data_IF_925284328846
#
_entry.id   IF_925284328846
#
_cell.length_a   1.000
_cell.length_b   1.000
_cell.length_c   1.000
_cell.angle_alpha   90.00
_cell.angle_beta   90.00
_cell.angle_gamma   90.00
#
_symmetry.space_group_name_H-M   'P 1'
#
loop_
_entity.id
_entity.type
_entity.pdbx_description
1 polymer ?
#
# COMPACT_ATOMS: atom_id res chain seq x y z
N UNK A 1 -34.52 -17.36 23.68
CA UNK A 1 -33.61 -17.16 22.22
C UNK A 1 -32.79 -18.23 21.75
N UNK A 2 -33.21 -19.21 20.67
CA UNK A 2 -31.65 -19.93 20.31
C UNK A 2 -30.71 -19.27 20.06
N UNK A 3 -29.44 -19.66 20.39
CA UNK A 3 -28.18 -18.89 20.35
C UNK A 3 -27.46 -19.01 18.48
N UNK A 4 -28.10 -18.38 17.57
CA UNK A 4 -27.86 -18.16 16.05
C UNK A 4 -26.53 -18.47 16.00
N UNK A 5 -25.72 -19.71 15.93
CA UNK A 5 -24.46 -19.86 15.83
C UNK A 5 -23.94 -18.59 14.94
N UNK A 6 -23.50 -17.44 15.13
CA UNK A 6 -22.76 -16.29 14.68
C UNK A 6 -21.07 -17.25 13.83
N UNK A 7 -21.35 -17.08 12.43
CA UNK A 7 -19.74 -17.80 11.86
C UNK A 7 -19.25 -16.84 11.24
N UNK A 8 -18.31 -16.40 12.69
CA UNK A 8 -16.82 -15.23 11.88
C UNK A 8 -16.26 -15.93 11.30
N UNK A 9 -16.53 -14.55 9.96
CA UNK A 9 -15.20 -14.85 8.59
C UNK A 9 -14.23 -14.15 9.03
N UNK A 10 -14.04 -12.80 9.75
CA UNK A 10 -12.93 -12.08 9.96
C UNK A 10 -12.67 -11.50 11.07
N UNK A 11 -11.60 -11.28 11.81
CA UNK A 11 -10.73 -10.80 13.00
C UNK A 11 -10.60 -9.07 12.49
N UNK A 12 -10.97 -8.13 13.26
CA UNK A 12 -10.80 -7.20 12.91
C UNK A 12 -9.39 -6.29 14.10
N UNK A 13 -7.95 -5.81 14.09
CA UNK A 13 -7.61 -5.69 15.06
C UNK A 13 -7.26 -4.14 14.82
N UNK A 14 -7.04 -3.07 15.56
CA UNK A 14 -7.04 -2.11 15.96
C UNK A 14 -5.35 -1.85 16.47
N UNK A 15 -4.39 -1.59 15.66
CA UNK A 15 -3.01 -1.38 15.98
C UNK A 15 -3.30 -0.08 16.62
N UNK A 16 -1.89 0.76 17.33
CA UNK A 16 -1.60 2.24 17.66
C UNK A 16 -1.38 2.81 16.18
N UNK A 17 -0.82 2.21 15.14
CA UNK A 17 -0.55 2.85 13.76
C UNK A 17 -0.85 2.00 12.45
N UNK A 18 -1.84 1.19 12.97
CA UNK A 18 -2.33 0.27 11.70
C UNK A 18 -3.32 -0.52 11.96
N UNK A 19 -4.00 -1.51 11.05
CA UNK A 19 -5.68 -1.59 10.79
C UNK A 19 -5.53 -2.98 10.25
N UNK A 20 -5.17 -4.05 11.25
CA UNK A 20 -5.16 -5.46 10.66
C UNK A 20 -6.25 -6.17 10.06
N UNK A 21 -7.02 -6.50 9.33
CA UNK A 21 -7.81 -7.86 9.18
C UNK A 21 -7.65 -9.00 8.75
N UNK A 22 -8.06 -9.82 9.56
CA UNK A 22 -7.52 -11.69 9.27
C UNK A 22 -8.76 -12.71 8.74
N UNK A 23 -8.58 -13.43 7.96
CA UNK A 23 -9.60 -13.87 7.28
C UNK A 23 -9.52 -15.04 8.22
N UNK A 24 -10.95 -15.87 8.85
CA UNK A 24 -10.73 -16.95 9.18
C UNK A 24 -11.13 -18.05 8.35
N UNK A 25 -11.33 -17.86 7.51
CA UNK A 25 -12.03 -18.94 6.64
C UNK A 25 -11.26 -19.36 5.82
N UNK A 26 -10.14 -18.64 5.39
CA UNK A 26 -9.03 -19.37 4.37
C UNK A 26 -7.36 -20.07 5.55
N UNK A 27 -7.20 -20.96 5.01
CA UNK A 27 -6.11 -22.00 5.60
C UNK A 27 -4.73 -21.24 5.64
N UNK A 28 -4.21 -20.97 6.80
CA UNK A 28 -3.28 -20.49 7.36
C UNK A 28 -3.82 -18.36 7.56
N UNK A 29 -4.64 -18.61 7.92
CA UNK A 29 -5.20 -17.27 8.31
C UNK A 29 -4.71 -16.29 7.73
N UNK A 30 -4.73 -16.18 6.80
CA UNK A 30 -4.32 -14.92 5.47
C UNK A 30 -4.48 -13.54 6.14
N UNK A 31 -4.03 -12.40 6.22
CA UNK A 31 -4.06 -10.93 6.28
C UNK A 31 -5.36 -10.50 4.97
N UNK A 32 -6.56 -9.74 5.30
CA UNK A 32 -7.15 -9.10 3.79
C UNK A 32 -6.09 -7.59 3.67
N UNK A 33 -5.90 -7.69 2.43
CA UNK A 33 -5.40 -7.06 2.11
C UNK A 33 -5.93 -5.19 2.38
N UNK A 34 -5.55 -4.21 3.18
CA UNK A 34 -6.24 -3.05 3.31
C UNK A 34 -5.97 -2.43 2.31
N UNK A 35 -7.09 -1.79 1.33
CA UNK A 35 -7.11 -0.79 0.48
C UNK A 35 -7.27 0.65 0.53
N UNK A 36 -7.01 0.83 2.24
CA UNK A 36 -6.60 2.27 2.42
C UNK A 36 -5.38 2.21 3.51
N UNK A 37 -4.48 1.20 3.03
CA UNK A 37 -3.33 1.27 3.59
C UNK A 37 -2.44 3.00 4.19
N UNK A 38 -2.63 3.43 4.99
CA UNK A 38 -1.71 4.54 5.64
C UNK A 38 -0.46 4.36 6.12
N UNK A 39 0.15 4.17 5.25
CA UNK A 39 1.39 3.26 5.64
C UNK A 39 2.94 4.57 5.58
N UNK A 40 2.13 5.67 5.06
CA UNK A 40 2.89 7.19 5.69
C UNK A 40 3.92 7.14 6.62
N UNK A 41 3.62 6.01 7.54
CA UNK A 41 4.48 6.45 8.53
C UNK A 41 5.68 4.93 9.08
N UNK A 42 5.67 4.12 8.21
CA UNK A 42 6.72 2.75 8.03
C UNK A 42 8.45 3.38 8.32
N UNK A 43 8.28 4.97 7.69
CA UNK A 43 9.44 5.56 7.84
C UNK A 43 9.05 7.33 8.46
N UNK A 44 9.37 7.67 8.89
CA UNK A 44 9.67 9.34 9.28
C UNK A 44 9.40 10.17 7.63
N UNK A 45 8.25 10.77 7.30
CA UNK A 45 8.47 12.18 6.24
C UNK A 45 8.92 13.23 6.46
N UNK A 46 9.83 13.19 5.34
CA UNK A 46 10.92 13.83 5.74
C UNK A 46 10.73 15.55 4.65
N UNK A 47 9.92 14.99 3.56
CA UNK A 47 9.14 15.64 2.15
C UNK A 47 7.82 15.31 1.96
N UNK A 48 7.35 16.31 1.38
CA UNK A 48 5.82 16.12 1.00
C UNK A 48 5.57 17.14 -0.32
N UNK A 49 5.34 16.37 -1.17
CA UNK A 49 4.72 17.64 -2.85
C UNK A 49 4.03 16.95 -2.88
N UNK A 50 2.73 18.33 -3.57
CA UNK A 50 1.93 17.77 -4.15
C UNK A 50 1.50 18.40 -6.02
N UNK A 51 1.33 17.55 -6.55
CA UNK A 51 0.68 17.92 -7.96
C UNK A 51 -0.56 17.89 -8.41
N UNK A 52 -1.12 18.83 -8.57
CA UNK A 52 -2.11 19.31 -9.29
C UNK A 52 -2.00 19.26 -10.96
N UNK A 53 -3.25 18.58 -11.70
CA UNK A 53 -3.68 18.39 -13.18
C UNK A 53 -2.47 18.10 -13.87
N UNK A 54 -2.42 16.34 -13.19
CA UNK A 54 -1.22 15.55 -14.01
C UNK A 54 -1.34 15.37 -15.55
N UNK A 55 -0.57 15.01 -16.04
CA UNK A 55 -1.15 13.89 -16.67
C UNK A 55 -1.98 12.63 -17.00
N UNK A 56 -2.69 12.62 -17.80
CA UNK A 56 -3.83 11.36 -17.79
C UNK A 56 -3.54 9.82 -17.38
N UNK A 57 -2.42 9.61 -18.45
CA UNK A 57 -1.36 8.84 -17.72
C UNK A 57 -0.40 8.00 -16.52
N UNK A 58 -0.67 9.59 -15.92
CA UNK A 58 0.64 8.98 -15.22
C UNK A 58 -0.12 8.07 -14.01
N UNK A 59 -1.59 8.22 -13.21
CA UNK A 59 -1.88 7.49 -12.34
C UNK A 59 -1.50 5.83 -13.27
N UNK A 60 -2.50 5.71 -14.24
CA UNK A 60 -2.28 4.48 -14.72
C UNK A 60 -1.01 3.38 -14.59
N UNK A 61 -0.21 4.72 -15.25
CA UNK A 61 1.64 4.03 -15.39
C UNK A 61 2.06 3.57 -14.30
N UNK A 62 2.28 4.88 -12.90
CA UNK A 62 2.11 4.25 -11.56
C UNK A 62 1.68 2.86 -10.85
N UNK A 63 0.33 3.12 -11.23
CA UNK A 63 -0.09 1.68 -10.74
C UNK A 63 0.14 0.53 -11.23
N UNK A 64 0.15 0.41 -12.74
CA UNK A 64 0.73 -0.88 -13.42
C UNK A 64 2.24 -0.93 -12.94
N UNK A 65 2.89 -0.54 -12.69
CA UNK A 65 4.22 -0.41 -12.49
C UNK A 65 4.69 -0.96 -10.89
N UNK A 66 3.14 -0.43 -9.87
CA UNK A 66 3.73 -0.88 -8.39
C UNK A 66 2.93 -1.94 -8.28
N UNK A 67 1.88 -2.29 -8.81
CA UNK A 67 1.24 -3.68 -9.31
C UNK A 67 2.19 -5.08 -8.55
N UNK A 68 3.56 -4.80 -8.78
CA UNK A 68 4.37 -6.24 -8.93
C UNK A 68 4.54 -5.85 -7.56
N UNK A 69 4.60 -5.01 -7.01
CA UNK A 69 5.09 -4.56 -5.43
C UNK A 69 4.02 -5.04 -4.22
N UNK A 70 3.40 -5.64 -4.68
CA UNK A 70 2.32 -6.08 -3.43
C UNK A 70 2.84 -7.19 -3.05
N UNK A 71 2.53 -6.98 -1.43
CA UNK A 71 2.96 -7.95 -0.73
C UNK A 71 2.19 -9.36 -1.10
N UNK A 72 3.47 -10.31 -1.55
CA UNK A 72 2.14 -11.87 -1.06
C UNK A 72 1.80 -12.45 0.07
N UNK A 73 0.72 -13.46 0.31
CA UNK A 73 0.39 -13.23 1.46
C UNK A 73 -0.99 -12.90 2.26
N UNK A 74 -1.61 -12.27 1.59
CA UNK A 74 -2.78 -11.51 1.62
C UNK A 74 -4.02 -12.27 1.01
N UNK A 75 -5.46 -12.60 2.03
CA UNK A 75 -6.42 -13.33 1.23
C UNK A 75 -6.81 -12.53 -0.30
N UNK A 76 -7.56 -14.23 -0.92
CA UNK A 76 -8.03 -13.67 -1.76
C UNK A 76 -8.87 -12.92 -1.68
N UNK A 77 -9.76 -13.12 -0.64
CA UNK A 77 -10.72 -12.63 -0.15
C UNK A 77 -10.86 -10.99 -0.74
N UNK A 78 -12.43 -10.20 -1.22
CA UNK A 78 -12.27 -8.92 -0.84
C UNK A 78 -12.26 -8.04 0.36
N UNK A 79 -12.09 -6.98 0.57
CA UNK A 79 -12.30 -6.22 2.08
C UNK A 79 -13.62 -6.08 2.36
N UNK A 80 -13.26 -6.80 3.67
CA UNK A 80 -14.69 -7.11 3.81
C UNK A 80 -15.46 -5.71 4.74
N UNK A 81 -14.97 -4.67 5.21
CA UNK A 81 -15.50 -3.46 5.35
C UNK A 81 -15.92 -2.50 4.88
N UNK A 82 -17.06 -2.77 4.10
CA UNK A 82 -17.24 -2.05 3.15
C UNK A 82 -18.41 -1.15 2.94
N UNK A 83 -19.38 -1.05 3.91
CA UNK A 83 -20.71 0.07 4.59
C UNK A 83 -20.48 1.28 4.04
N UNK A 84 -21.46 1.49 3.96
CA UNK A 84 -21.74 3.25 2.95
C UNK A 84 -21.69 2.99 1.52
N UNK A 85 -22.02 4.21 1.16
CA UNK A 85 -22.02 4.88 -0.33
C UNK A 85 -21.37 6.04 -0.65
N UNK A 86 -20.20 5.89 -1.28
CA UNK A 86 -19.42 7.36 -1.71
C UNK A 86 -20.08 8.06 -2.83
N UNK A 87 -20.34 9.46 -2.37
CA UNK A 87 -20.56 10.11 -3.54
C UNK A 87 -19.93 10.28 -4.63
N UNK A 88 -20.26 10.83 -6.21
CA UNK A 88 -19.09 10.97 -7.00
C UNK A 88 -18.39 12.44 -6.35
N UNK A 89 -17.44 12.56 -5.40
CA UNK A 89 -16.73 13.19 -5.34
C UNK A 89 -15.23 13.08 -5.91
N UNK A 90 -14.62 13.20 -7.40
CA UNK A 90 -13.62 13.04 -7.15
C UNK A 90 -12.93 14.39 -8.57
N UNK A 91 -11.84 14.92 -8.06
CA UNK A 91 -11.34 15.59 -9.05
C UNK A 91 -11.80 15.40 -10.62
N UNK A 92 -11.69 16.64 -11.74
CA UNK A 92 -11.68 16.30 -13.27
C UNK A 92 -10.44 16.36 -13.45
N UNK A 93 -9.26 16.14 -12.85
CA UNK A 93 -8.17 16.53 -13.14
C UNK A 93 -7.31 15.16 -12.23
N UNK A 94 -6.27 14.29 -12.77
CA UNK A 94 -5.42 13.41 -11.67
C UNK A 94 -4.46 14.14 -11.08
N UNK A 95 -4.92 14.20 -9.56
CA UNK A 95 -3.62 14.75 -8.51
C UNK A 95 -2.82 13.48 -8.03
N UNK A 96 -1.85 14.15 -7.60
CA UNK A 96 -0.46 13.07 -6.79
C UNK A 96 0.24 13.81 -5.86
N UNK A 97 0.36 13.19 -4.25
CA UNK A 97 0.91 13.58 -3.68
C UNK A 97 2.22 12.27 -3.73
N UNK A 98 3.75 12.99 -3.28
CA UNK A 98 4.74 12.37 -3.47
C UNK A 98 5.53 12.69 -1.77
N UNK A 99 5.28 11.38 -1.16
CA UNK A 99 5.91 11.32 0.22
C UNK A 99 7.69 11.57 0.25
N UNK A 100 8.26 12.01 0.60
CA UNK A 100 10.12 11.44 1.10
C UNK A 100 9.94 10.84 2.15
N UNK A 101 10.84 9.87 2.81
CA UNK A 101 10.75 9.24 3.48
C UNK A 101 12.28 9.34 4.24
N UNK A 102 12.67 8.81 5.54
CA UNK A 102 14.05 8.99 6.44
C UNK A 102 14.52 7.95 5.90
N UNK A 103 14.49 6.66 5.26
CA UNK A 103 14.49 5.31 4.59
C UNK A 103 15.36 5.96 3.52
N UNK A 104 15.14 7.17 2.83
CA UNK A 104 15.15 7.05 1.18
C UNK A 104 14.14 6.98 0.45
N UNK A 105 13.07 5.99 0.61
CA UNK A 105 12.05 5.55 -0.29
C UNK A 105 11.61 6.94 -0.34
N UNK A 106 10.71 6.79 -1.62
CA UNK A 106 9.68 8.31 -2.36
C UNK A 106 8.39 7.22 -2.41
N UNK A 107 7.45 7.48 -1.88
CA UNK A 107 5.65 7.14 -2.21
C UNK A 107 5.56 7.98 -3.32
N UNK A 108 4.42 7.22 -3.88
CA UNK A 108 3.32 8.11 -5.04
C UNK A 108 2.17 7.58 -4.36
N UNK A 109 1.28 8.62 -4.29
CA UNK A 109 -0.41 8.56 -3.73
C UNK A 109 -1.12 8.94 -5.10
N UNK A 110 -2.07 8.26 -5.11
CA UNK A 110 -3.50 9.16 -5.97
C UNK A 110 -3.72 10.08 -5.11
N UNK A 111 -4.10 11.25 -5.09
CA UNK A 111 -4.90 12.32 -4.59
C UNK A 111 -6.21 12.55 -5.08
N UNK A 112 -6.73 12.16 -6.54
CA UNK A 112 -7.41 12.61 -7.30
C UNK A 112 -9.19 12.56 -6.84
N UNK A 113 -9.43 11.24 -5.75
CA UNK A 113 -10.38 11.32 -4.73
C UNK A 113 -10.53 11.27 -3.44
N UNK A 114 -11.40 11.30 -2.38
CA UNK A 114 -11.38 11.45 -1.12
C UNK A 114 -10.64 10.51 -0.65
N UNK A 115 -9.88 9.31 -1.02
CA UNK A 115 -9.50 8.55 -0.53
C UNK A 115 -8.15 8.62 -1.32
N UNK A 116 -6.72 8.39 -0.31
CA UNK A 116 -5.70 8.54 -0.89
C UNK A 116 -4.69 7.05 -0.65
N UNK A 117 -4.78 7.03 -2.20
CA UNK A 117 -4.41 5.31 -2.62
C UNK A 117 -3.33 5.39 -2.72
N UNK A 118 -2.50 4.42 -2.36
CA UNK A 118 -0.67 4.21 -2.81
C UNK A 118 -0.64 3.36 -4.03
N UNK A 119 0.23 4.31 -4.89
CA UNK A 119 0.77 4.13 -6.40
C UNK A 119 1.89 2.92 -6.48
N UNK A 120 2.53 3.16 -5.82
CA UNK A 120 4.29 3.27 -5.95
C UNK A 120 5.31 3.35 -4.91
N UNK A 121 6.11 3.03 -4.45
CA UNK A 121 7.31 3.07 -3.95
C UNK A 121 8.85 3.10 -4.39
N UNK A 122 9.55 3.64 -4.39
CA UNK A 122 10.95 3.82 -4.95
C UNK A 122 11.29 3.99 -4.06
N UNK A 123 12.55 3.12 -4.36
CA UNK A 123 14.01 3.10 -3.17
C UNK A 123 14.83 3.67 -4.04
N UNK A 124 15.75 4.60 -3.32
CA UNK A 124 16.95 5.81 -4.07
C UNK A 124 17.88 4.36 -3.22
N UNK A 125 18.12 3.51 -2.21
CA UNK A 125 19.13 2.71 -1.88
C UNK A 125 20.04 2.09 -2.44
N UNK A 126 19.22 1.96 -3.65
CA UNK A 126 20.05 0.98 -4.32
C UNK A 126 21.12 1.18 -5.57
N UNK A 127 20.63 3.09 -5.46
CA UNK A 127 21.78 3.39 -6.59
C UNK A 127 23.09 3.54 -5.45
N UNK A 128 23.33 3.32 -4.41
CA UNK A 128 24.63 3.85 -3.46
C UNK A 128 24.98 2.40 -3.10
N UNK A 129 24.38 1.14 -3.60
CA UNK A 129 24.93 0.42 -2.91
C UNK A 129 26.23 -0.02 -3.78
N UNK A 130 27.61 -0.65 -3.20
CA UNK A 130 28.86 -0.25 -4.08
C UNK A 130 28.63 -1.93 -4.74
N UNK A 131 29.26 -1.99 -6.08
CA UNK A 131 29.08 -3.46 -7.10
C UNK A 131 29.75 -4.33 -6.11
N UNK A 132 29.36 -5.42 -5.95
CA UNK A 132 29.73 -6.36 -5.41
C UNK A 132 30.65 -7.02 -6.74
N UNK A 133 32.24 -6.72 -5.84
CA UNK A 133 33.71 -7.15 -6.31
C UNK A 133 33.35 -8.97 -6.71
N UNK A 134 33.53 -9.16 -7.81
CA UNK A 134 33.25 -11.05 -8.07
C UNK A 134 34.72 -11.07 -7.23
N UNK A 135 34.45 -11.84 -5.83
CA UNK A 135 35.83 -12.30 -5.14
C UNK A 135 36.59 -13.14 -5.86
N UNK A 136 38.05 -13.06 -6.21
CA UNK A 136 39.24 -13.39 -6.30
C UNK A 136 38.79 -14.63 -5.36
N UNK A 137 38.38 -15.65 -6.66
CA UNK A 137 38.27 -16.85 -5.46
C UNK A 137 40.59 -17.54 -6.24
N UNK A 138 40.90 -16.81 -5.10
CA UNK A 138 42.50 -17.25 -4.92
C UNK A 138 42.58 -18.93 -4.59
N UNK A 139 42.54 -19.77 -5.56
CA UNK A 139 43.38 -21.01 -5.19
C UNK A 139 43.96 -20.94 -3.44
N UNK A 140 43.52 -22.28 -2.82
CA UNK A 140 44.35 -23.16 -1.93
C UNK A 140 43.45 -24.18 -1.67
#
# INVERSE_FOLDING_TARGET
>A
WANDFQDPYAIVVLLQNDLVVIDLTSPGYPCFENPYPMDLHESPVTACQYYANCPMDIIPALYSTGKNQKKMGFSEKPWPIKGGLWGASGTSYPEIIITGHADGSLKFWDASSVTLQFLYKLKTAKVFEKPKRPSEDKDD
#
